data_IF_739613872846
#
_entry.id   IF_739613872846
#
_cell.length_a   1.000
_cell.length_b   1.000
_cell.length_c   1.000
_cell.angle_alpha   90.00
_cell.angle_beta   90.00
_cell.angle_gamma   90.00
#
_symmetry.space_group_name_H-M   'P 1'
#
loop_
_entity.id
_entity.type
_entity.pdbx_description
1 polymer ?
#
# COMPACT_ATOMS: atom_id res chain seq x y z
N UNK A 1 68.00 -11.18 1.63
CA UNK A 1 67.01 -9.73 1.94
C UNK A 1 66.83 -9.08 0.86
N UNK A 2 67.25 -8.47 0.07
CA UNK A 2 66.73 -7.99 -1.09
C UNK A 2 65.80 -8.30 -1.41
N UNK A 3 65.23 -10.14 -1.86
CA UNK A 3 64.28 -10.18 -2.19
C UNK A 3 62.99 -10.43 -1.94
N UNK A 4 63.30 -10.51 0.09
CA UNK A 4 61.89 -10.52 0.85
C UNK A 4 61.83 -8.99 1.17
N UNK A 5 62.50 -7.74 1.15
CA UNK A 5 62.16 -6.41 1.03
C UNK A 5 61.06 -6.50 -0.49
N UNK A 6 61.56 -7.14 -1.41
CA UNK A 6 60.57 -6.78 -2.50
C UNK A 6 59.19 -7.34 -2.61
N UNK A 7 59.05 -8.58 -1.91
CA UNK A 7 58.08 -9.53 -1.41
C UNK A 7 57.25 -8.67 -0.39
N UNK A 8 57.78 -7.73 0.36
CA UNK A 8 57.03 -7.35 1.63
C UNK A 8 56.48 -6.46 1.00
N UNK A 9 57.19 -5.27 0.48
CA UNK A 9 56.57 -3.89 -0.22
C UNK A 9 55.68 -4.50 -1.35
N UNK A 10 55.47 -5.67 -1.96
CA UNK A 10 54.25 -5.81 -3.36
C UNK A 10 53.18 -6.34 -2.25
N UNK A 11 53.55 -7.16 -1.37
CA UNK A 11 52.17 -7.47 0.07
C UNK A 11 51.80 -5.94 0.45
N UNK A 12 52.33 -5.02 0.93
CA UNK A 12 51.95 -3.89 1.97
C UNK A 12 51.02 -2.93 0.52
N UNK A 13 51.15 -3.00 -0.71
CA UNK A 13 51.19 -2.33 -1.81
C UNK A 13 49.52 -2.85 -2.21
N UNK A 14 49.68 -4.18 -2.41
CA UNK A 14 48.38 -5.12 -2.66
C UNK A 14 47.35 -5.00 -1.23
N UNK A 15 47.60 -4.77 -0.09
CA UNK A 15 46.67 -4.42 1.14
C UNK A 15 45.74 -3.33 1.04
N UNK A 16 47.20 -2.16 0.54
CA UNK A 16 46.64 -0.89 0.62
C UNK A 16 45.58 -0.55 -0.32
N UNK A 17 46.06 -1.57 -1.49
CA UNK A 17 45.20 -0.95 -2.76
C UNK A 17 43.49 -1.86 -2.18
N UNK A 18 43.95 -3.38 -1.89
CA UNK A 18 42.28 -4.03 -0.86
C UNK A 18 41.67 -3.17 0.19
N UNK A 19 42.74 -2.46 0.70
CA UNK A 19 41.74 -1.86 2.15
C UNK A 19 40.93 -0.41 1.49
N UNK A 20 41.20 0.23 0.59
CA UNK A 20 40.87 0.65 -0.62
C UNK A 20 39.52 0.51 -1.58
N UNK A 21 38.76 -0.94 -1.06
CA UNK A 21 37.80 -1.28 -1.68
C UNK A 21 36.61 -0.88 -1.26
N UNK A 22 36.06 0.43 -1.78
CA UNK A 22 34.85 1.27 -1.26
C UNK A 22 33.88 -0.35 -1.99
N UNK A 23 32.92 -0.72 -0.74
CA UNK A 23 31.74 -1.56 -1.27
C UNK A 23 30.93 -0.35 -1.91
N UNK A 24 30.68 -0.14 -3.11
CA UNK A 24 29.56 0.72 -3.39
C UNK A 24 28.25 -0.07 -3.43
N UNK A 25 27.34 -0.35 -2.49
CA UNK A 25 26.09 -0.64 -2.32
C UNK A 25 25.21 -0.43 -3.40
N UNK A 26 24.89 -1.31 -4.21
CA UNK A 26 24.21 -1.17 -5.13
C UNK A 26 22.89 -0.36 -5.41
N UNK A 27 22.79 0.90 -5.85
CA UNK A 27 21.64 1.70 -5.90
C UNK A 27 20.39 1.08 -6.33
N UNK A 28 19.46 1.34 -5.10
CA UNK A 28 18.04 0.36 -5.48
C UNK A 28 16.46 1.43 -5.11
N UNK A 29 15.61 0.78 -5.47
CA UNK A 29 14.42 1.54 -5.21
C UNK A 29 13.75 1.69 -4.22
N UNK A 30 12.69 2.67 -3.75
CA UNK A 30 12.76 2.44 -1.81
C UNK A 30 11.24 1.53 -1.71
N UNK A 31 10.23 1.14 -2.94
CA UNK A 31 9.81 -0.23 -3.12
C UNK A 31 9.76 -0.66 -5.02
N UNK A 32 9.26 -1.91 -4.53
CA UNK A 32 9.26 -2.29 -5.94
C UNK A 32 7.23 -2.71 -6.27
N UNK A 33 6.15 -2.42 -5.33
CA UNK A 33 5.10 -2.67 -5.80
C UNK A 33 4.54 -1.75 -4.42
N UNK A 34 3.45 -1.16 -5.17
CA UNK A 34 2.40 -0.43 -4.54
C UNK A 34 0.81 -0.68 -4.80
N UNK A 35 -0.32 -0.37 -3.73
CA UNK A 35 -1.61 -0.62 -4.05
C UNK A 35 -1.84 0.89 -3.78
N UNK A 36 -2.22 1.77 -4.22
CA UNK A 36 -2.89 3.21 -4.05
C UNK A 36 -4.29 3.25 -4.38
N UNK A 37 -5.16 4.28 -3.85
CA UNK A 37 -6.50 4.66 -4.24
C UNK A 37 -6.44 5.61 -4.97
N UNK A 38 -7.20 5.97 -6.38
CA UNK A 38 -7.39 7.23 -6.93
C UNK A 38 -7.50 9.02 -5.80
N UNK A 39 -5.99 9.70 -6.34
CA UNK A 39 -6.21 10.73 -5.40
C UNK A 39 -4.64 11.10 -4.73
N UNK A 40 -4.42 10.11 -4.41
CA UNK A 40 -3.57 9.30 -3.59
C UNK A 40 -1.66 9.82 -4.26
N UNK A 41 -1.19 10.20 -3.11
CA UNK A 41 0.56 10.25 -3.83
C UNK A 41 1.58 9.73 -3.01
N UNK A 42 2.36 8.79 -3.48
CA UNK A 42 3.64 8.63 -2.91
C UNK A 42 5.28 9.36 -3.55
N UNK A 43 6.41 9.33 -2.34
CA UNK A 43 7.21 9.61 -3.40
C UNK A 43 8.17 8.40 -3.40
N UNK A 44 8.60 8.07 -3.98
CA UNK A 44 9.34 6.82 -4.76
C UNK A 44 10.95 7.24 -4.59
N UNK A 45 11.92 6.74 -4.04
CA UNK A 45 13.83 7.19 -4.29
C UNK A 45 14.13 6.38 -4.12
N UNK A 46 14.98 6.71 -5.16
CA UNK A 46 16.38 5.86 -5.47
C UNK A 46 17.41 6.09 -4.41
N UNK A 47 17.66 5.19 -3.52
CA UNK A 47 18.75 4.81 -2.56
C UNK A 47 19.80 4.73 -2.92
N UNK A 48 21.07 5.07 -2.50
CA UNK A 48 22.13 4.72 -2.61
C UNK A 48 22.89 5.37 -4.03
N UNK A 49 22.70 6.75 -4.18
CA UNK A 49 23.03 6.69 -5.44
C UNK A 49 23.00 8.52 -5.41
N UNK A 50 24.13 9.22 -5.76
CA UNK A 50 24.21 10.68 -5.68
C UNK A 50 23.58 11.05 -7.43
N UNK A 51 23.54 10.23 -8.29
CA UNK A 51 23.20 10.36 -10.00
C UNK A 51 21.81 11.17 -10.06
N UNK A 52 21.69 11.57 -11.17
CA UNK A 52 20.04 12.26 -11.31
C UNK A 52 19.37 11.07 -11.77
N UNK A 53 18.53 10.84 -11.42
CA UNK A 53 17.14 9.81 -11.84
C UNK A 53 16.57 10.45 -12.72
N UNK A 54 16.19 9.67 -13.81
CA UNK A 54 15.26 10.27 -14.90
C UNK A 54 13.70 9.09 -14.67
N UNK A 55 12.36 10.04 -14.30
CA UNK A 55 11.41 9.10 -13.87
C UNK A 55 10.59 9.12 -15.01
N UNK A 56 9.98 8.33 -15.53
CA UNK A 56 8.92 7.86 -16.13
C UNK A 56 7.89 6.57 -15.77
N UNK A 57 6.63 6.92 -16.22
CA UNK A 57 5.59 5.91 -15.81
C UNK A 57 5.17 5.16 -17.30
N UNK A 58 4.57 4.29 -17.46
CA UNK A 58 3.89 3.60 -18.55
C UNK A 58 2.81 3.65 -18.99
N UNK A 59 2.10 4.35 -17.77
CA UNK A 59 0.62 4.62 -18.09
C UNK A 59 0.28 6.03 -17.10
N UNK A 60 0.77 7.44 -17.83
CA UNK A 60 0.41 8.47 -17.12
C UNK A 60 -0.84 8.92 -16.92
N UNK A 61 -1.74 8.06 -17.20
CA UNK A 61 -3.63 8.36 -17.15
C UNK A 61 -3.59 7.42 -16.38
N UNK A 62 -3.56 6.14 -15.66
CA UNK A 62 -3.31 5.59 -14.41
C UNK A 62 -2.17 6.38 -13.08
N UNK A 63 -1.28 6.30 -13.60
CA UNK A 63 -0.12 6.96 -12.25
C UNK A 63 0.72 7.37 -13.03
N UNK A 64 0.78 8.88 -12.66
CA UNK A 64 1.89 9.85 -12.72
C UNK A 64 2.86 9.86 -12.71
N UNK A 65 4.47 9.93 -12.61
CA UNK A 65 5.73 10.55 -11.77
C UNK A 65 6.13 11.74 -12.07
N UNK A 66 6.63 12.90 -11.65
CA UNK A 66 7.03 13.95 -11.32
C UNK A 66 8.81 13.76 -11.62
N UNK A 67 9.13 14.55 -11.92
CA UNK A 67 10.92 14.78 -11.42
C UNK A 67 11.50 14.33 -10.49
N UNK A 68 10.71 14.52 -9.21
CA UNK A 68 11.36 14.18 -8.13
C UNK A 68 10.84 13.06 -7.33
N UNK A 69 10.33 11.95 -7.86
CA UNK A 69 9.41 10.86 -7.56
C UNK A 69 8.43 10.67 -7.38
N UNK A 70 8.13 12.00 -7.24
CA UNK A 70 6.18 12.29 -6.26
C UNK A 70 5.00 11.06 -7.84
N UNK A 71 4.70 10.49 -7.19
CA UNK A 71 4.05 9.41 -8.05
C UNK A 71 2.58 10.09 -7.27
N UNK A 72 1.29 10.44 -8.22
CA UNK A 72 0.53 10.71 -8.04
C UNK A 72 -0.57 9.43 -9.07
N UNK A 73 -1.69 8.61 -8.13
CA UNK A 73 -2.67 7.83 -8.58
C UNK A 73 -4.05 8.93 -9.48
N UNK A 74 -3.90 8.13 -10.29
CA UNK A 74 -5.23 9.12 -11.06
C UNK A 74 -6.39 8.03 -11.51
N UNK A 75 -6.10 7.62 -11.87
CA UNK A 75 -7.27 6.12 -12.36
C UNK A 75 -7.48 4.61 -12.10
N UNK A 76 -8.09 4.34 -12.08
CA UNK A 76 -8.08 2.90 -11.69
C UNK A 76 -7.30 1.89 -12.62
N UNK A 77 -6.82 0.89 -12.35
CA UNK A 77 -5.72 0.09 -13.60
C UNK A 77 -4.12 -0.19 -12.81
N UNK A 78 -3.29 -0.06 -13.08
CA UNK A 78 -1.77 -0.74 -13.46
C UNK A 78 -1.23 0.33 -14.23
N UNK A 79 0.36 0.43 -13.54
CA UNK A 79 1.15 1.73 -14.55
C UNK A 79 2.33 0.67 -13.56
N UNK A 80 3.64 0.79 -14.37
CA UNK A 80 4.75 0.62 -14.05
C UNK A 80 5.51 1.79 -13.93
N UNK A 81 5.97 2.70 -12.82
CA UNK A 81 6.70 3.40 -12.74
C UNK A 81 8.65 3.16 -12.81
N UNK A 82 9.34 3.59 -13.77
CA UNK A 82 10.46 3.48 -14.16
C UNK A 82 10.88 4.67 -13.56
N UNK A 83 12.57 4.27 -13.04
CA UNK A 83 13.52 5.12 -12.57
C UNK A 83 15.32 4.87 -12.67
N UNK A 84 15.55 5.88 -14.27
CA UNK A 84 16.79 5.09 -14.70
C UNK A 84 17.75 6.31 -14.36
N UNK A 85 19.09 5.16 -14.10
CA UNK A 85 20.10 6.09 -13.54
C UNK A 85 21.17 5.73 -14.41
N UNK A 86 21.83 6.56 -15.80
CA UNK A 86 22.36 5.96 -16.50
C UNK A 86 21.92 4.83 -17.45
N UNK A 87 22.63 4.00 -17.38
CA UNK A 87 22.51 2.35 -18.13
C UNK A 87 21.39 1.65 -17.54
N UNK A 88 21.49 2.00 -15.76
CA UNK A 88 20.68 1.17 -15.01
C UNK A 88 18.94 1.50 -14.85
N UNK A 89 18.36 0.44 -14.68
CA UNK A 89 16.77 0.51 -14.03
C UNK A 89 16.27 -0.22 -13.73
N UNK A 90 15.40 0.70 -12.38
CA UNK A 90 14.88 0.57 -11.14
C UNK A 90 13.15 0.62 -11.88
N UNK A 91 12.40 -0.41 -11.60
CA UNK A 91 11.29 -0.19 -11.52
C UNK A 91 10.22 -0.55 -10.10
N UNK A 92 9.02 0.10 -10.32
CA UNK A 92 7.82 0.25 -9.12
C UNK A 92 6.71 0.06 -10.27
N UNK A 93 6.04 -1.24 -9.27
CA UNK A 93 4.51 -1.73 -9.96
C UNK A 93 3.24 -0.68 -9.36
N UNK A 94 2.55 -0.01 -9.85
CA UNK A 94 1.85 0.07 -9.21
C UNK A 94 0.13 0.42 -9.68
N UNK A 95 -0.62 -0.52 -8.82
CA UNK A 95 -2.20 -0.63 -8.91
C UNK A 95 -2.79 0.20 -7.87
N UNK A 96 -3.29 0.83 -8.85
CA UNK A 96 -4.51 1.85 -8.54
C UNK A 96 -6.09 1.20 -8.36
N UNK A 97 -6.63 1.28 -7.61
CA UNK A 97 -7.87 0.99 -7.20
C UNK A 97 -8.89 2.17 -6.59
N UNK A 98 -10.66 2.12 -6.77
CA UNK A 98 -11.19 3.54 -6.44
C UNK A 98 -11.37 3.37 -5.13
N UNK A 99 -11.18 4.31 -4.43
CA UNK A 99 -11.57 4.44 -2.89
C UNK A 99 -13.21 4.21 -2.94
N UNK A 100 -13.40 2.98 -1.71
CA UNK A 100 -14.58 2.53 -1.90
C UNK A 100 -15.15 3.32 -0.53
N UNK A 101 -16.10 3.93 -1.20
CA UNK A 101 -17.11 4.57 0.36
C UNK A 101 -17.61 3.68 0.82
N UNK A 102 -17.67 2.46 2.01
CA UNK A 102 -18.52 1.71 2.79
C UNK A 102 -19.16 2.60 3.74
N UNK A 103 -20.45 2.98 2.77
CA UNK A 103 -21.98 3.57 3.43
C UNK A 103 -22.50 1.86 4.62
N UNK A 104 -21.93 2.59 5.31
CA UNK A 104 -22.60 1.81 6.55
C UNK A 104 -24.47 1.91 6.64
N UNK A 105 -25.64 0.76 6.21
CA UNK A 105 -26.84 0.97 6.87
C UNK A 105 -26.74 -0.08 7.69
N UNK A 106 -26.82 0.74 8.74
CA UNK A 106 -28.05 -0.07 9.98
C UNK A 106 -29.25 -0.03 9.98
N UNK A 107 -29.47 -1.00 9.07
CA UNK A 107 -31.54 -1.33 8.85
C UNK A 107 -31.70 -2.00 10.44
N UNK A 108 -31.52 -1.09 11.74
CA UNK A 108 -32.21 -1.02 13.15
C UNK A 108 -33.45 -1.56 12.67
N UNK A 109 -33.44 -3.14 13.56
CA UNK A 109 -34.52 -3.17 14.63
C UNK A 109 -33.62 -4.28 15.35
N UNK A 110 -33.42 -3.95 16.48
CA UNK A 110 -33.16 -4.43 17.86
C UNK A 110 -34.56 -3.96 17.90
N UNK A 111 -35.40 -5.21 17.94
CA UNK A 111 -36.60 -5.30 18.83
C UNK A 111 -36.13 -5.35 20.41
N UNK A 112 -36.40 -4.21 20.93
CA UNK A 112 -36.13 -3.76 22.34
C UNK A 112 -37.21 -5.08 23.14
N UNK A 113 -36.07 -6.33 22.93
CA UNK A 113 -37.49 -7.23 24.47
C UNK A 113 -37.29 -6.27 26.06
N UNK A 114 -37.94 -5.61 26.34
CA UNK A 114 -38.24 -4.98 27.64
C UNK A 114 -37.63 -6.05 28.55
N UNK A 115 -36.22 -5.88 29.18
CA UNK A 115 -35.75 -6.00 30.53
C UNK A 115 -34.28 -6.55 30.25
N UNK A 116 -32.99 -6.02 30.43
CA UNK A 116 -32.38 -6.04 31.55
C UNK A 116 -31.15 -5.17 31.45
N UNK A 117 -31.02 -4.33 32.29
CA UNK A 117 -30.00 -3.34 32.67
C UNK A 117 -28.52 -3.19 32.60
N UNK A 118 -27.85 -4.41 31.60
CA UNK A 118 -26.50 -4.29 31.40
C UNK A 118 -25.80 -3.68 30.29
N UNK A 119 -25.11 -2.22 30.44
CA UNK A 119 -24.34 -1.78 29.19
C UNK A 119 -23.36 -1.91 28.74
N UNK A 120 -22.90 -3.52 28.78
CA UNK A 120 -21.63 -3.81 28.67
C UNK A 120 -21.80 -4.58 26.98
N UNK A 121 -22.96 -4.76 26.61
CA UNK A 121 -22.72 -6.00 25.27
C UNK A 121 -23.59 -5.46 23.97
N UNK A 122 -23.64 -4.41 23.97
CA UNK A 122 -23.48 -3.57 22.96
C UNK A 122 -22.39 -3.54 21.65
N UNK A 123 -23.44 -4.81 20.61
CA UNK A 123 -22.37 -5.26 19.30
C UNK A 123 -21.97 -4.14 18.70
N UNK A 124 -22.23 -3.20 18.17
CA UNK A 124 -21.88 -2.36 17.84
C UNK A 124 -20.82 -1.29 17.52
N UNK A 125 -20.28 -1.46 18.76
CA UNK A 125 -18.42 -0.70 18.89
C UNK A 125 -17.53 -1.10 17.63
N UNK A 126 -17.28 -1.90 17.50
CA UNK A 126 -16.73 -1.95 15.96
C UNK A 126 -17.08 -1.55 14.56
N UNK A 127 -18.18 -1.01 15.02
CA UNK A 127 -19.07 -0.65 13.41
C UNK A 127 -18.41 1.13 13.50
N UNK A 128 -18.30 1.78 14.51
CA UNK A 128 -18.38 3.09 14.59
C UNK A 128 -16.72 3.62 13.80
N UNK A 129 -15.71 2.55 13.84
CA UNK A 129 -14.65 3.04 13.16
C UNK A 129 -14.83 2.53 11.69
N UNK A 130 -15.65 2.34 11.37
CA UNK A 130 -15.52 2.82 9.65
C UNK A 130 -15.73 3.97 9.06
N UNK A 131 -14.62 3.99 8.74
CA UNK A 131 -14.12 5.60 8.02
C UNK A 131 -14.83 5.47 6.40
N UNK A 132 -15.43 6.81 5.52
CA UNK A 132 -15.04 6.74 4.55
C UNK A 132 -13.80 6.70 3.79
N UNK A 133 -13.37 5.90 2.52
CA UNK A 133 -12.17 5.70 1.91
C UNK A 133 -11.03 4.77 2.57
N UNK A 134 -11.81 3.70 3.47
CA UNK A 134 -11.61 2.42 3.81
C UNK A 134 -11.46 1.56 2.71
N UNK A 135 -10.32 0.56 2.46
CA UNK A 135 -10.39 -0.11 1.65
C UNK A 135 -11.09 -1.21 1.93
N UNK A 136 -11.83 -2.40 1.38
CA UNK A 136 -12.19 -3.51 1.71
C UNK A 136 -11.54 -4.69 2.29
N UNK A 137 -10.09 -4.70 2.56
CA UNK A 137 -9.32 -5.26 3.21
C UNK A 137 -9.24 -4.85 4.26
N UNK A 138 -9.24 -3.64 4.39
CA UNK A 138 -8.91 -2.84 6.23
C UNK A 138 -10.44 -2.88 6.81
N UNK A 139 -11.58 -2.81 5.88
CA UNK A 139 -12.85 -2.74 6.66
C UNK A 139 -13.39 -4.35 6.58
N UNK A 140 -12.48 -5.50 6.18
CA UNK A 140 -13.03 -7.09 6.76
C UNK A 140 -11.73 -7.21 7.39
N UNK A 141 -10.92 -6.78 8.03
CA UNK A 141 -9.75 -6.59 8.89
C UNK A 141 -10.48 -5.80 10.07
N UNK A 142 -11.16 -4.86 10.09
CA UNK A 142 -11.63 -4.53 11.80
C UNK A 142 -12.73 -5.06 11.68
N UNK A 143 -13.60 -5.88 10.83
CA UNK A 143 -14.75 -6.17 11.05
C UNK A 143 -14.66 -8.21 11.38
N UNK A 144 -13.61 -8.29 11.23
CA UNK A 144 -13.25 -9.75 11.58
C UNK A 144 -13.29 -10.52 12.47
N UNK A 145 -13.68 -9.82 13.72
CA UNK A 145 -14.34 -9.95 15.23
C UNK A 145 -15.28 -10.30 15.27
N UNK A 146 -16.50 -9.52 14.46
CA UNK A 146 -17.58 -9.45 14.99
C UNK A 146 -18.44 -10.05 13.48
N UNK A 147 -17.69 -10.30 12.42
CA UNK A 147 -18.36 -11.01 11.53
C UNK A 147 -17.95 -11.31 10.05
N UNK A 148 -18.00 -11.57 8.89
CA UNK A 148 -17.93 -12.38 7.67
C UNK A 148 -18.94 -11.15 6.85
N UNK A 149 -18.17 -10.84 5.76
CA UNK A 149 -18.47 -9.83 4.38
C UNK A 149 -19.08 -10.96 3.28
N UNK A 150 -20.15 -11.05 2.99
CA UNK A 150 -20.85 -11.83 1.95
C UNK A 150 -21.50 -11.31 0.66
N UNK A 151 -21.21 -10.72 -0.44
CA UNK A 151 -21.34 -10.42 -2.01
C UNK A 151 -22.73 -11.31 -2.01
N UNK A 152 -24.05 -9.68 -1.89
CA UNK A 152 -24.85 -10.29 -2.37
C UNK A 152 -25.27 -10.59 -3.75
N UNK A 153 -24.86 -9.61 -4.60
CA UNK A 153 -24.87 -8.97 -5.88
C UNK A 153 -24.30 -9.14 -7.04
N UNK A 154 -23.81 -10.22 -7.00
CA UNK A 154 -22.46 -10.95 -8.10
C UNK A 154 -21.79 -9.85 -8.51
N UNK A 155 -21.97 -8.66 -8.26
CA UNK A 155 -21.05 -7.11 -8.97
C UNK A 155 -20.13 -6.30 -7.74
N UNK A 156 -19.90 -7.26 -6.64
CA UNK A 156 -18.79 -6.99 -5.91
C UNK A 156 -18.91 -5.70 -5.18
N UNK A 157 -20.07 -5.33 -4.50
CA UNK A 157 -20.38 -4.08 -4.31
C UNK A 157 -21.51 -4.19 -2.82
N UNK A 158 -22.13 -5.21 -2.26
CA UNK A 158 -23.09 -5.10 -1.90
C UNK A 158 -22.41 -6.04 -0.03
N UNK A 159 -22.43 -6.16 0.55
CA UNK A 159 -21.78 -7.06 1.74
C UNK A 159 -22.90 -7.11 2.97
N UNK A 160 -23.13 -7.95 3.04
CA UNK A 160 -23.93 -8.53 4.64
C UNK A 160 -23.19 -8.77 5.51
N UNK A 161 -23.22 -8.22 6.68
CA UNK A 161 -22.88 -8.64 8.05
C UNK A 161 -23.35 -9.78 8.89
N UNK A 162 -23.31 -10.55 8.86
CA UNK A 162 -23.41 -12.06 9.59
C UNK A 162 -22.73 -11.84 11.05
N UNK A 163 -23.68 -12.16 12.26
CA UNK A 163 -22.73 -12.34 13.69
C UNK A 163 -22.35 -13.74 13.84
N UNK A 164 -21.76 -14.40 14.68
CA UNK A 164 -20.83 -15.53 14.81
C UNK A 164 -22.46 -16.39 14.64
N UNK A 165 -23.59 -16.16 14.82
CA UNK A 165 -24.61 -17.53 14.91
C UNK A 165 -25.05 -17.07 13.27
N UNK A 166 -24.77 -16.43 12.30
CA UNK A 166 -25.29 -16.17 11.20
C UNK A 166 -26.32 -15.39 11.19
N UNK A 167 -26.95 -14.67 11.31
CA UNK A 167 -27.79 -13.21 12.16
C UNK A 167 -27.19 -12.22 11.19
N UNK A 168 -28.44 -11.28 10.47
CA UNK A 168 -27.56 -10.44 9.27
C UNK A 168 -27.69 -9.11 10.63
N UNK A 169 -26.99 -8.93 10.58
CA UNK A 169 -26.55 -7.35 12.10
C UNK A 169 -26.17 -6.26 11.06
N UNK A 170 -26.24 -6.01 9.83
CA UNK A 170 -26.04 -4.85 9.11
C UNK A 170 -25.75 -5.35 7.05
N UNK A 171 -25.83 -4.33 6.89
CA UNK A 171 -25.09 -4.16 5.45
C UNK A 171 -23.98 -2.97 5.00
N UNK A 172 -23.23 -3.75 4.36
CA UNK A 172 -21.87 -2.63 3.56
C UNK A 172 -22.09 -2.64 2.29
N UNK A 173 -22.86 -1.11 1.81
CA UNK A 173 -22.65 -0.69 0.13
C UNK A 173 -21.46 0.06 -0.06
N UNK A 174 -20.20 -0.36 -1.21
CA UNK A 174 -19.49 -0.31 -1.41
C UNK A 174 -20.19 0.59 -2.71
N UNK A 175 -20.56 2.39 -2.85
CA UNK A 175 -20.22 2.90 -3.92
C UNK A 175 -19.33 3.27 -5.01
N UNK A 176 -19.20 3.46 -5.92
CA UNK A 176 -17.92 3.72 -7.26
C UNK A 176 -18.23 5.38 -6.69
N UNK A 177 -17.19 6.09 -6.54
CA UNK A 177 -17.79 7.46 -6.05
C UNK A 177 -15.96 7.92 -6.11
N UNK A 178 -15.86 9.26 -7.02
CA UNK A 178 -15.22 10.33 -6.91
C UNK A 178 -15.52 11.51 -6.11
N UNK A 179 -14.88 11.82 -4.84
CA UNK A 179 -15.66 12.54 -3.82
C UNK A 179 -15.20 14.28 -5.15
N UNK A 180 -16.42 14.55 -4.99
CA UNK A 180 -17.24 15.84 -5.64
C UNK A 180 -16.34 16.50 -4.46
N UNK A 181 -15.23 17.72 -4.89
CA UNK A 181 -14.49 18.66 -4.08
C UNK A 181 -15.55 19.39 -3.47
#
# INVERSE_FOLDING_TARGET
MKKLKNVVMVLLVLLLIAANLEIVEAARISSKSYAMMVGETVTLRVLDTKKTVKWSSSNKAVASVDKKGNVKAKKTGEAVITAKIGKSTYTCKVKVTKAVNAILYNQGSVTEEPGTDNPSDNPTDGIADVKPGMTLEAVSSLLGSIGTLQSEDGNNKTYVFKDSKGDEIGTVKFVDGVVPE
#
